data_IF_290751689269
#
_entry.id   IF_290751689269
#
_cell.length_a   1.000
_cell.length_b   1.000
_cell.length_c   1.000
_cell.angle_alpha   90.00
_cell.angle_beta   90.00
_cell.angle_gamma   90.00
#
_symmetry.space_group_name_H-M   'P 1'
#
loop_
_entity.id
_entity.type
_entity.pdbx_description
1 polymer ?
#
# COMPACT_ATOMS: atom_id res chain seq x y z
N UNK A 1 -21.10 1.07 3.17
CA UNK A 1 -20.89 -0.67 2.93
C UNK A 1 -20.23 -0.76 1.99
N UNK A 2 -19.12 -1.04 2.05
CA UNK A 2 -17.89 -1.63 0.77
C UNK A 2 -18.16 -2.43 -0.09
N UNK A 3 -18.41 -2.39 -1.11
CA UNK A 3 -18.21 -3.55 -1.73
C UNK A 3 -17.20 -4.40 -2.77
N UNK A 4 -16.89 -5.76 -2.61
CA UNK A 4 -16.11 -6.67 -3.23
C UNK A 4 -15.01 -5.38 -4.18
N UNK A 5 -15.63 -5.34 -5.16
CA UNK A 5 -15.33 -3.58 -5.88
C UNK A 5 -14.48 -3.03 -5.19
N UNK A 6 -15.21 -1.96 -4.11
CA UNK A 6 -14.75 -0.55 -3.90
C UNK A 6 -13.90 -1.38 -2.93
N UNK A 7 -13.53 -2.41 -2.57
CA UNK A 7 -12.01 -2.92 -1.89
C UNK A 7 -10.71 -2.93 -2.68
N UNK A 8 -10.87 -3.19 -3.77
CA UNK A 8 -10.47 -3.24 -4.68
C UNK A 8 -9.71 -1.93 -5.30
N UNK A 9 -10.76 -1.00 -5.45
CA UNK A 9 -10.23 0.50 -5.67
C UNK A 9 -9.78 1.34 -4.68
N UNK A 10 -10.14 0.56 -3.07
CA UNK A 10 -8.98 0.77 -2.27
C UNK A 10 -7.59 0.47 -1.91
N UNK A 11 -7.69 -1.03 -2.44
CA UNK A 11 -6.35 -1.40 -2.56
C UNK A 11 -5.58 -0.19 -3.55
N UNK A 12 -5.98 -0.47 -5.02
CA UNK A 12 -5.58 0.12 -6.03
C UNK A 12 -4.81 1.54 -5.23
N UNK A 13 -5.55 2.24 -4.67
CA UNK A 13 -5.81 3.57 -4.10
C UNK A 13 -4.28 3.48 -3.01
N UNK A 14 -4.33 3.01 -2.27
CA UNK A 14 -2.79 3.24 -1.49
C UNK A 14 -1.62 2.39 -2.45
N UNK A 15 -1.45 1.81 -3.41
CA UNK A 15 -0.05 1.23 -4.23
C UNK A 15 -0.16 3.03 -5.15
N UNK A 16 -0.99 3.72 -5.63
CA UNK A 16 -0.80 5.13 -5.74
C UNK A 16 -0.56 6.14 -5.33
N UNK A 17 -0.75 5.96 -3.87
CA UNK A 17 -0.30 6.59 -2.85
C UNK A 17 1.29 6.18 -2.32
N UNK A 18 1.41 5.01 -2.28
CA UNK A 18 2.93 4.45 -1.92
C UNK A 18 3.85 4.91 -3.27
N UNK A 19 3.45 4.78 -4.29
CA UNK A 19 4.24 5.20 -5.48
C UNK A 19 4.41 6.70 -5.70
N UNK A 20 3.60 7.27 -5.52
CA UNK A 20 3.57 9.23 -5.30
C UNK A 20 4.37 9.36 -4.19
N UNK A 21 4.56 9.06 -3.27
CA UNK A 21 5.27 9.08 -1.89
C UNK A 21 6.57 9.15 -2.13
N UNK A 22 7.08 7.61 -2.64
CA UNK A 22 8.25 7.59 -2.69
C UNK A 22 9.01 7.83 -3.89
N UNK A 23 8.17 8.10 -4.97
CA UNK A 23 8.90 9.29 -5.55
C UNK A 23 9.23 11.06 -5.56
N UNK A 24 8.04 11.45 -4.28
CA UNK A 24 8.32 12.74 -3.94
C UNK A 24 9.60 12.08 -2.92
N UNK A 25 9.67 11.36 -2.15
CA UNK A 25 10.93 11.43 -1.18
C UNK A 25 12.00 11.43 -1.90
N UNK A 26 12.36 10.53 -2.95
CA UNK A 26 12.97 10.35 -3.70
C UNK A 26 13.41 11.68 -4.17
N UNK A 27 13.04 12.70 -4.49
CA UNK A 27 13.46 13.96 -5.19
C UNK A 27 14.08 14.88 -3.66
N UNK A 28 14.02 14.47 -2.56
CA UNK A 28 14.38 15.11 -1.25
C UNK A 28 15.38 14.37 -0.86
N UNK A 29 15.60 13.45 -1.17
CA UNK A 29 16.72 12.40 -0.70
C UNK A 29 18.32 12.93 -1.34
N UNK A 30 18.95 13.17 -0.77
CA UNK A 30 20.66 14.05 -1.12
C UNK A 30 21.30 12.48 -1.37
N UNK A 31 21.76 11.28 -0.61
CA UNK A 31 22.71 10.52 -1.62
C UNK A 31 21.93 9.51 -2.30
N UNK A 32 22.64 9.31 -3.31
CA UNK A 32 22.38 8.62 -4.10
C UNK A 32 21.53 6.43 -3.75
N UNK A 33 22.36 6.36 -3.12
CA UNK A 33 21.97 4.82 -2.52
C UNK A 33 20.05 5.42 -1.72
N UNK A 34 19.91 6.18 -1.16
CA UNK A 34 18.80 6.48 -0.47
C UNK A 34 17.88 6.77 -1.94
N UNK A 35 17.93 7.55 -2.69
CA UNK A 35 17.15 7.40 -4.02
C UNK A 35 17.20 6.62 -4.99
N UNK A 36 18.30 5.78 -5.07
CA UNK A 36 17.98 4.00 -5.70
C UNK A 36 16.98 3.23 -5.06
N UNK A 37 16.61 3.14 -3.71
CA UNK A 37 16.29 2.61 -3.09
C UNK A 37 14.87 2.72 -2.98
N UNK A 38 14.25 4.07 -2.60
CA UNK A 38 13.50 4.70 -2.73
C UNK A 38 12.56 4.52 -4.41
N UNK A 39 13.86 4.72 -5.28
CA UNK A 39 13.13 4.09 -6.87
C UNK A 39 12.80 3.18 -7.04
N UNK A 40 13.30 2.10 -6.47
CA UNK A 40 13.02 1.24 -6.37
C UNK A 40 11.52 0.45 -5.84
N UNK A 41 11.63 1.13 -4.66
CA UNK A 41 10.14 0.84 -4.30
C UNK A 41 9.27 1.39 -5.02
N UNK A 42 9.13 2.60 -5.30
CA UNK A 42 8.36 3.20 -6.45
C UNK A 42 8.10 2.43 -7.73
N UNK A 43 8.74 2.02 -8.04
CA UNK A 43 8.69 0.72 -9.45
C UNK A 43 8.38 -0.50 -8.86
N UNK A 44 8.15 -1.26 -7.38
CA UNK A 44 7.36 -2.39 -7.06
C UNK A 44 5.87 -1.22 -6.80
N UNK A 45 5.35 -0.42 -6.04
CA UNK A 45 3.78 0.21 -6.24
C UNK A 45 3.24 -0.11 -7.24
N UNK A 46 4.09 0.46 -8.36
CA UNK A 46 3.39 0.03 -9.41
C UNK A 46 3.13 -1.29 -10.12
N UNK A 47 3.94 -2.29 -10.07
CA UNK A 47 3.93 -3.78 -10.26
C UNK A 47 2.42 -3.66 -9.41
N UNK A 48 2.72 -3.40 -8.45
CA UNK A 48 1.08 -3.82 -7.34
C UNK A 48 -0.36 -3.24 -7.69
N UNK A 49 0.38 -1.97 -7.69
CA UNK A 49 -0.79 -1.23 -8.10
C UNK A 49 -1.67 -2.23 -9.98
N UNK A 50 -0.86 -2.61 -11.13
CA UNK A 50 -1.24 -3.23 -11.80
C UNK A 50 -1.37 -4.25 -11.63
N UNK A 51 -1.32 -5.54 -11.05
CA UNK A 51 -2.00 -6.68 -10.09
C UNK A 51 -2.87 -6.82 -9.26
N UNK A 52 -3.81 -5.12 -8.95
CA UNK A 52 -4.80 -5.55 -8.52
C UNK A 52 -5.79 -4.72 -9.71
N UNK A 53 -5.12 -3.91 -10.47
CA UNK A 53 -6.15 -3.91 -11.69
C UNK A 53 -6.48 -4.78 -12.40
N UNK A 54 -5.54 -5.70 -13.27
CA UNK A 54 -6.10 -6.73 -13.62
C UNK A 54 -7.05 -7.96 -12.62
N UNK A 55 -6.26 -8.20 -11.48
CA UNK A 55 -7.18 -8.51 -11.10
C UNK A 55 -8.80 -7.80 -10.79
N UNK A 56 -8.84 -7.12 -10.57
CA UNK A 56 -10.44 -6.54 -10.79
C UNK A 56 -11.18 -6.53 -11.94
N UNK A 57 -10.40 -5.77 -12.85
CA UNK A 57 -10.91 -6.98 -14.25
C UNK A 57 -11.03 -8.13 -14.13
N UNK A 58 -10.48 -9.11 -14.14
CA UNK A 58 -10.39 -10.93 -14.55
C UNK A 58 -12.59 -10.85 -13.65
N UNK A 59 -12.28 -10.40 -12.24
CA UNK A 59 -13.77 -10.05 -11.26
C UNK A 59 -14.62 -9.85 -12.21
N UNK A 60 -14.59 -8.50 -12.67
CA UNK A 60 -15.88 -7.99 -12.96
C UNK A 60 -16.37 -8.85 -14.75
N UNK A 61 -15.00 -9.12 -15.15
CA UNK A 61 -15.51 -10.12 -16.61
C UNK A 61 -15.94 -11.07 -16.32
N UNK A 62 -15.92 -12.24 -15.25
CA UNK A 62 -16.22 -13.45 -15.05
C UNK A 62 -18.19 -13.97 -14.18
N UNK A 63 -18.78 -12.99 -14.11
CA UNK A 63 -19.74 -12.61 -13.13
C UNK A 63 -20.69 -13.43 -13.10
N UNK A 64 -20.61 -14.49 -12.22
CA UNK A 64 -21.88 -14.32 -10.78
C UNK A 64 -21.38 -13.01 -10.23
N UNK A 65 -22.26 -12.36 -9.63
CA UNK A 65 -22.28 -11.30 -9.14
C UNK A 65 -21.74 -11.77 -7.58
N UNK A 66 -20.44 -11.32 -6.57
CA UNK A 66 -20.42 -11.71 -5.45
C UNK A 66 -21.48 -11.22 -4.49
N UNK A 67 -22.20 -12.02 -3.25
CA UNK A 67 -22.66 -11.62 -2.78
C UNK A 67 -22.35 -10.21 -2.27
N UNK A 68 -23.22 -9.28 -1.87
CA UNK A 68 -23.28 -7.97 -1.16
C UNK A 68 -22.30 -7.55 0.01
N UNK A 69 -21.23 -7.69 -0.15
CA UNK A 69 -20.38 -7.28 1.12
C UNK A 69 -21.41 -6.67 2.69
N UNK A 70 -21.82 -7.43 3.19
CA UNK A 70 -23.13 -6.19 4.12
C UNK A 70 -22.37 -5.90 5.08
N UNK A 71 -21.40 -6.03 5.99
CA UNK A 71 -20.44 -5.29 7.11
C UNK A 71 -19.38 -4.59 7.03
N UNK A 72 -18.47 -4.34 6.24
CA UNK A 72 -18.05 -3.03 6.22
C UNK A 72 -18.46 -1.57 6.62
N UNK A 73 -18.06 -0.73 7.41
CA UNK A 73 -18.71 0.96 7.58
C UNK A 73 -17.41 1.35 7.41
N UNK A 74 -17.01 2.53 6.63
CA UNK A 74 -16.40 3.16 6.04
C UNK A 74 -15.91 3.75 7.73
N UNK A 75 -15.75 3.93 8.46
CA UNK A 75 -15.60 3.96 10.18
C UNK A 75 -14.85 3.14 10.55
N UNK A 76 -15.02 1.48 10.25
CA UNK A 76 -14.18 0.48 10.70
C UNK A 76 -12.80 0.24 9.78
N UNK A 77 -13.31 0.81 8.58
CA UNK A 77 -12.50 0.82 7.52
C UNK A 77 -11.31 1.77 7.29
N UNK A 78 -11.36 2.91 8.19
CA UNK A 78 -10.33 3.83 8.06
C UNK A 78 -9.80 3.80 9.80
N UNK A 79 -10.66 3.19 10.55
CA UNK A 79 -9.61 2.74 11.94
C UNK A 79 -8.73 2.17 11.83
N UNK A 80 -9.18 0.94 10.59
CA UNK A 80 -8.10 -0.44 10.55
C UNK A 80 -6.86 -0.52 9.48
N UNK A 81 -6.93 0.89 8.87
CA UNK A 81 -6.05 1.54 7.61
C UNK A 81 -5.02 2.54 8.54
N UNK A 82 -5.02 2.70 9.56
CA UNK A 82 -3.73 3.64 9.82
C UNK A 82 -3.94 5.24 9.49
N UNK A 83 -3.46 5.81 9.09
CA UNK A 83 -3.22 7.40 8.77
C UNK A 83 -2.57 7.65 7.53
N UNK A 84 -1.38 6.95 7.35
CA UNK A 84 -0.26 7.47 6.52
C UNK A 84 -0.72 7.00 4.59
N UNK A 85 -1.06 5.75 4.56
CA UNK A 85 -0.84 4.60 3.89
C UNK A 85 -2.23 5.35 2.68
N UNK A 86 -3.56 6.05 3.45
CA UNK A 86 -4.44 6.63 2.23
C UNK A 86 -4.64 8.10 1.89
N UNK A 87 -3.73 8.53 2.50
CA UNK A 87 -3.48 10.43 2.60
C UNK A 87 -2.21 10.90 2.16
N UNK A 88 -1.67 11.10 1.48
CA UNK A 88 -0.31 11.68 1.48
C UNK A 88 -0.44 13.05 1.92
N UNK A 89 -1.57 13.76 2.33
CA UNK A 89 -1.58 15.17 2.81
C UNK A 89 -1.22 15.01 4.37
N UNK A 90 -1.79 13.75 5.08
CA UNK A 90 -1.32 13.22 6.48
C UNK A 90 0.22 13.02 6.49
N UNK A 91 1.19 12.38 5.66
CA UNK A 91 2.43 12.37 5.64
C UNK A 91 3.05 13.00 6.33
N UNK A 92 2.54 14.78 5.60
CA UNK A 92 3.29 15.88 5.93
C UNK A 92 4.83 15.80 5.58
N UNK A 93 4.89 15.65 4.23
CA UNK A 93 6.16 14.89 3.50
C UNK A 93 6.73 16.32 3.46
N UNK A 94 5.96 17.58 3.61
CA UNK A 94 6.93 18.43 3.01
C UNK A 94 7.94 19.13 4.36
N UNK A 95 7.46 18.78 5.47
CA UNK A 95 7.85 18.87 6.73
C UNK A 95 9.23 17.94 7.33
N UNK A 96 9.51 17.07 5.75
CA UNK A 96 10.31 16.01 6.72
C UNK A 96 12.17 16.94 6.53
N UNK A 97 12.76 16.78 7.35
CA UNK A 97 13.79 17.61 7.42
C UNK A 97 15.34 16.75 7.02
N UNK A 98 15.17 16.06 7.46
CA UNK A 98 16.50 14.39 6.87
C UNK A 98 15.98 12.92 6.21
N UNK A 99 17.09 12.12 5.95
CA UNK A 99 16.56 11.04 5.29
C UNK A 99 16.16 10.34 6.61
N UNK A 100 16.77 10.18 7.65
CA UNK A 100 15.92 9.40 8.85
C UNK A 100 14.35 9.71 8.95
N UNK A 101 14.30 10.57 8.75
CA UNK A 101 13.28 11.10 9.12
C UNK A 101 11.80 10.58 7.65
N UNK A 102 12.40 10.62 6.62
CA UNK A 102 11.85 10.31 4.98
C UNK A 102 11.66 8.25 5.26
N UNK A 103 13.09 7.80 5.90
CA UNK A 103 12.87 6.57 6.02
C UNK A 103 11.29 5.61 7.01
N UNK A 104 11.87 7.08 8.32
CA UNK A 104 10.56 6.56 9.33
C UNK A 104 9.72 6.92 8.45
N UNK A 105 9.06 7.71 8.11
CA UNK A 105 7.48 7.52 7.29
C UNK A 105 7.55 6.88 6.12
N UNK A 106 8.50 6.03 5.69
CA UNK A 106 8.24 4.92 4.58
C UNK A 106 8.13 3.94 5.51
N UNK A 107 8.65 3.18 6.64
CA UNK A 107 8.44 2.31 7.17
C UNK A 107 6.98 2.21 7.72
N UNK A 108 6.33 3.55 8.17
CA UNK A 108 4.80 3.81 8.61
C UNK A 108 3.97 3.55 7.80
N UNK A 109 4.38 4.37 6.74
CA UNK A 109 3.41 3.81 5.23
C UNK A 109 3.46 2.64 4.66
N UNK A 110 4.27 1.35 4.71
CA UNK A 110 4.64 0.35 4.69
C UNK A 110 3.80 -0.96 5.90
N UNK A 111 3.77 -0.55 7.09
CA UNK A 111 3.31 -0.98 8.21
C UNK A 111 1.54 -0.52 8.05
N UNK A 112 0.90 0.57 7.63
CA UNK A 112 -0.33 0.43 7.66
C UNK A 112 -0.67 0.14 6.30
N UNK A 113 -0.10 0.05 5.18
CA UNK A 113 -0.86 -1.09 4.17
C UNK A 113 -0.31 -2.27 4.58
N UNK A 114 0.12 -3.15 5.14
CA UNK A 114 0.23 -3.99 5.59
C UNK A 114 -0.65 -4.68 6.48
N UNK A 115 -0.84 -3.63 7.49
CA UNK A 115 -2.19 -3.75 8.31
C UNK A 115 -3.69 -3.50 7.68
N UNK A 116 -3.36 -2.74 6.14
CA UNK A 116 -4.82 -2.58 5.77
C UNK A 116 -5.27 -4.16 4.76
N UNK A 117 -4.59 -4.50 4.36
CA UNK A 117 -4.02 -5.86 3.60
C UNK A 117 -4.63 -6.81 4.98
N UNK A 118 -4.24 -6.98 6.08
CA UNK A 118 -4.64 -7.82 7.29
C UNK A 118 -6.25 -7.42 7.58
N UNK A 119 -6.32 -6.45 7.34
CA UNK A 119 -7.72 -6.21 7.87
C UNK A 119 -8.86 -6.92 6.46
N UNK A 120 -8.23 -6.88 5.29
CA UNK A 120 -8.87 -7.04 4.50
C UNK A 120 -9.38 -8.31 3.50
N UNK A 121 -8.23 -9.08 4.04
CA UNK A 121 -7.79 -10.58 3.98
C UNK A 121 -9.02 -11.61 4.38
N UNK A 122 -9.85 -11.80 5.52
CA UNK A 122 -11.28 -12.22 5.63
C UNK A 122 -12.13 -11.90 4.76
N UNK A 123 -12.37 -10.84 3.79
CA UNK A 123 -13.11 -10.18 3.24
C UNK A 123 -12.96 -10.83 1.90
N UNK A 124 -12.02 -11.65 1.42
CA UNK A 124 -11.41 -11.50 0.15
C UNK A 124 -11.82 -13.18 -0.21
N UNK A 125 -12.85 -13.49 -1.07
CA UNK A 125 -13.11 -15.12 -0.66
C UNK A 125 -12.79 -15.50 -2.12
N UNK A 126 -12.60 -14.86 -3.51
CA UNK A 126 -12.02 -15.23 -4.48
C UNK A 126 -10.64 -15.87 -4.52
N UNK A 127 -10.13 -17.03 -4.81
CA UNK A 127 -8.96 -17.63 -4.65
C UNK A 127 -7.14 -17.39 -5.48
N UNK A 128 -8.18 -16.04 -6.32
CA UNK A 128 -7.18 -15.73 -7.70
C UNK A 128 -6.75 -14.22 -6.52
N UNK A 129 -7.93 -13.65 -5.56
CA UNK A 129 -7.31 -12.58 -5.05
C UNK A 129 -6.97 -12.39 -3.71
N UNK A 130 -7.13 -13.81 -2.95
CA UNK A 130 -6.43 -14.19 -2.03
C UNK A 130 -5.22 -14.32 -1.98
N UNK A 131 -4.92 -14.65 -3.00
CA UNK A 131 -3.51 -15.37 -3.52
C UNK A 131 -2.71 -14.25 -4.00
N UNK A 132 -2.91 -13.06 -4.38
CA UNK A 132 -2.89 -11.78 -4.60
C UNK A 132 -1.91 -11.06 -3.77
N UNK A 133 -3.19 -10.53 -2.91
CA UNK A 133 -3.67 -10.05 -1.80
C UNK A 133 -2.49 -10.66 -0.99
N UNK A 134 -2.00 -11.82 -0.28
CA UNK A 134 -1.09 -12.42 0.62
C UNK A 134 0.36 -12.08 -0.27
N UNK A 135 0.26 -12.30 -1.97
CA UNK A 135 1.77 -12.33 -1.95
C UNK A 135 2.23 -10.54 -2.11
N UNK A 136 1.46 -9.48 -2.14
CA UNK A 136 1.68 -8.26 -2.13
C UNK A 136 1.87 -7.72 -0.64
N UNK A 137 1.10 -8.23 0.25
CA UNK A 137 1.44 -8.02 2.16
C UNK A 137 2.66 -8.67 2.15
N UNK A 138 3.20 -9.52 1.97
CA UNK A 138 4.46 -10.53 1.86
C UNK A 138 5.72 -9.49 1.37
N UNK A 139 5.44 -8.67 0.22
CA UNK A 139 5.86 -7.72 -0.57
C UNK A 139 6.41 -6.70 0.36
N UNK A 140 5.58 -6.23 0.65
CA UNK A 140 5.33 -4.99 1.56
C UNK A 140 6.09 -5.18 3.19
N UNK A 141 5.72 -6.25 3.58
CA UNK A 141 6.59 -6.75 4.54
C UNK A 141 8.35 -6.65 4.56
N UNK A 142 8.74 -7.17 3.26
CA UNK A 142 9.78 -7.08 2.57
C UNK A 142 10.10 -5.90 2.76
N UNK A 143 9.40 -5.01 2.32
CA UNK A 143 10.08 -3.17 2.31
C UNK A 143 10.28 -2.68 3.27
N UNK A 144 9.35 -2.73 3.94
CA UNK A 144 9.61 -2.39 5.60
C UNK A 144 10.97 -3.32 5.79
N UNK A 145 10.98 -4.28 6.04
CA UNK A 145 12.58 -4.31 6.75
C UNK A 145 13.94 -4.43 5.62
N UNK A 146 13.51 -4.05 4.85
CA UNK A 146 14.44 -3.00 3.66
C UNK A 146 15.01 -1.50 4.28
N UNK A 147 13.43 -0.72 4.52
CA UNK A 147 14.01 0.25 4.75
C UNK A 147 14.04 0.35 6.63
N UNK A 148 13.94 -0.82 7.11
CA UNK A 148 14.19 -0.49 8.44
C UNK A 148 16.15 -0.83 8.91
N UNK A 149 16.52 -2.24 8.01
CA UNK A 149 17.98 -1.74 7.74
C UNK A 149 18.60 -0.77 7.41
N UNK A 150 17.98 -0.13 6.53
CA UNK A 150 18.79 0.88 5.60
C UNK A 150 18.56 2.46 6.70
N UNK A 151 17.44 2.35 7.95
CA UNK A 151 18.00 3.25 9.15
C UNK A 151 18.76 2.88 10.05
N UNK A 152 18.86 1.64 9.95
CA UNK A 152 20.08 1.18 11.19
C UNK A 152 21.50 1.47 10.30
N UNK A 153 21.96 1.93 9.29
CA UNK A 153 23.10 2.02 8.32
C UNK A 153 23.20 3.25 8.43
N UNK A 154 22.11 4.66 9.07
CA UNK A 154 22.54 5.97 9.14
C UNK A 154 22.50 6.28 10.69
#
# INVERSE_FOLDING_TARGET
>A
MFTFSELFDLAIQVEVNGERFYRYAMNRAKGDSLKNLLGWLADQELLHESAFKELKERIVRGTKPAPPFASLTQQALRRAMGRHAFSLDELQIDSIRDEKEILQAAVLFEEDTILFFEFIAPFVSDPGASSTLEKIRVEESNHKQLLMEKISEI
#
